data_IF_782738986849
#
_entry.id   IF_782738986849
#
_cell.length_a   1.000
_cell.length_b   1.000
_cell.length_c   1.000
_cell.angle_alpha   90.00
_cell.angle_beta   90.00
_cell.angle_gamma   90.00
#
_symmetry.space_group_name_H-M   'P 1'
#
loop_
_entity.id
_entity.type
_entity.pdbx_description
1 polymer ?
#
# COMPACT_ATOMS: atom_id res chain seq x y z
N UNK A 1 7.84 10.67 -10.41
CA UNK A 1 6.50 11.18 -9.62
C UNK A 1 6.22 12.46 -9.67
N UNK A 2 7.02 13.51 -9.44
CA UNK A 2 6.71 15.14 -8.85
C UNK A 2 6.09 15.61 -10.34
N UNK A 3 6.77 15.50 -11.68
CA UNK A 3 6.76 15.84 -12.71
C UNK A 3 5.45 15.87 -13.35
N UNK A 4 5.74 14.36 -13.28
CA UNK A 4 4.13 13.99 -13.48
C UNK A 4 2.73 14.29 -12.83
N UNK A 5 2.70 14.40 -11.49
CA UNK A 5 1.73 15.16 -11.32
C UNK A 5 1.39 16.67 -11.30
N UNK A 6 2.79 17.42 -11.43
CA UNK A 6 2.80 18.98 -11.79
C UNK A 6 2.05 19.17 -13.33
N UNK A 7 2.31 17.71 -14.01
CA UNK A 7 1.47 17.97 -15.67
C UNK A 7 0.20 17.95 -15.80
N UNK A 8 -0.25 17.08 -14.58
CA UNK A 8 -1.61 16.63 -13.85
C UNK A 8 -2.65 17.80 -12.80
N UNK A 9 -1.41 18.93 -12.66
CA UNK A 9 -2.33 20.21 -11.96
C UNK A 9 -2.75 19.34 -10.71
N UNK A 10 -1.80 18.57 -10.02
CA UNK A 10 -2.22 17.58 -8.80
C UNK A 10 -0.87 18.22 -7.78
N UNK A 11 -1.66 18.80 -6.69
CA UNK A 11 -0.58 19.15 -5.53
C UNK A 11 -0.41 17.77 -4.28
N UNK A 12 0.89 18.52 -4.22
CA UNK A 12 1.57 17.40 -3.26
C UNK A 12 2.31 17.74 -2.42
N UNK A 13 2.32 17.22 -0.95
CA UNK A 13 3.03 18.49 0.24
C UNK A 13 4.56 18.09 -0.22
N UNK A 14 5.45 19.14 0.72
CA UNK A 14 6.99 18.89 0.65
C UNK A 14 7.35 18.29 1.41
N UNK A 15 8.29 17.32 0.70
CA UNK A 15 8.80 16.36 1.61
C UNK A 15 9.55 15.31 1.46
N UNK A 16 10.68 14.57 1.89
CA UNK A 16 11.04 13.33 1.23
C UNK A 16 9.78 12.03 1.56
N UNK A 17 9.83 11.29 0.36
CA UNK A 17 9.73 10.02 0.74
C UNK A 17 10.14 9.06 -0.08
N UNK A 18 9.85 7.89 0.17
CA UNK A 18 10.79 6.38 -0.25
C UNK A 18 9.59 5.58 -0.33
N UNK A 19 9.87 4.45 -0.73
CA UNK A 19 9.22 3.33 -0.54
C UNK A 19 9.06 2.22 0.81
N UNK A 20 8.24 2.13 1.42
CA UNK A 20 8.18 1.45 2.40
C UNK A 20 9.28 0.26 2.42
N UNK A 21 9.79 0.14 3.69
CA UNK A 21 10.50 -1.69 3.80
C UNK A 21 9.76 -3.04 3.93
N UNK A 22 10.16 -4.23 3.95
CA UNK A 22 9.10 -5.40 4.08
C UNK A 22 8.74 -5.18 5.84
N UNK A 23 9.49 -5.09 6.81
CA UNK A 23 9.12 -4.27 8.09
C UNK A 23 7.86 -3.41 8.12
N UNK A 24 8.11 -2.51 7.49
CA UNK A 24 7.26 -1.06 7.61
C UNK A 24 6.05 -1.48 7.26
N UNK A 25 5.72 -2.30 5.89
CA UNK A 25 4.84 -3.33 5.69
C UNK A 25 3.75 -3.99 6.58
N UNK A 26 5.14 -4.75 6.58
CA UNK A 26 4.10 -6.01 7.79
C UNK A 26 3.54 -5.05 9.44
N UNK A 27 4.21 -4.37 9.93
CA UNK A 27 4.00 -3.24 10.92
C UNK A 27 2.55 -2.68 10.38
N UNK A 28 2.57 -2.19 9.62
CA UNK A 28 1.61 -1.00 9.40
C UNK A 28 0.00 -2.22 9.04
N UNK A 29 0.27 -3.50 8.44
CA UNK A 29 -0.51 -4.20 8.40
C UNK A 29 -1.16 -4.74 10.07
N UNK A 30 -0.49 -4.87 10.57
CA UNK A 30 -0.40 -5.55 12.05
C UNK A 30 -1.16 -4.50 13.05
N UNK A 31 -1.52 -3.08 12.44
CA UNK A 31 -2.04 -2.38 13.35
C UNK A 31 -3.28 -2.21 12.53
N UNK A 32 -4.08 -2.49 11.93
CA UNK A 32 -5.18 -3.05 11.42
C UNK A 32 -5.99 -3.92 12.27
N UNK A 33 -6.62 -3.35 13.33
CA UNK A 33 -6.96 -4.77 14.03
C UNK A 33 -8.81 -4.87 13.75
N UNK A 34 -8.75 -4.08 13.13
CA UNK A 34 -10.52 -4.73 12.98
C UNK A 34 -10.11 -5.61 11.55
N UNK A 35 -9.58 -6.11 10.84
CA UNK A 35 -9.06 -6.97 9.73
C UNK A 35 -8.18 -7.90 10.07
N UNK A 36 -8.55 -9.22 9.49
CA UNK A 36 -7.71 -10.52 9.46
C UNK A 36 -6.72 -10.34 8.16
N UNK A 37 -5.87 -10.86 8.59
CA UNK A 37 -4.22 -10.04 7.37
C UNK A 37 -3.44 -11.80 7.54
N UNK A 38 -3.62 -12.26 6.06
CA UNK A 38 -3.12 -13.25 5.91
C UNK A 38 -2.25 -12.95 4.86
N UNK A 39 -0.72 -13.28 5.29
CA UNK A 39 0.72 -12.91 4.77
C UNK A 39 0.76 -14.68 3.54
N UNK A 40 1.15 -14.35 2.40
CA UNK A 40 1.85 -15.85 1.99
C UNK A 40 3.01 -14.76 1.63
N UNK A 41 4.07 -15.62 2.00
CA UNK A 41 5.67 -15.31 2.20
C UNK A 41 6.51 -16.74 1.43
N UNK A 42 6.75 -16.10 0.47
CA UNK A 42 7.24 -17.29 -0.57
C UNK A 42 8.90 -17.14 -0.19
N UNK A 43 9.64 -16.81 0.22
CA UNK A 43 10.63 -16.22 0.38
C UNK A 43 11.60 -15.14 -0.29
N UNK A 44 12.99 -14.94 -0.54
CA UNK A 44 13.51 -14.06 -1.21
C UNK A 44 13.96 -14.11 -2.14
N UNK A 45 13.58 -12.69 -3.61
CA UNK A 45 12.90 -13.15 -4.57
C UNK A 45 12.05 -13.34 -5.29
N UNK A 46 11.07 -13.84 -4.15
CA UNK A 46 9.79 -14.43 -4.84
C UNK A 46 8.34 -13.95 -4.61
N UNK A 47 7.38 -13.89 -4.80
CA UNK A 47 6.24 -12.95 -4.69
C UNK A 47 5.96 -13.04 -3.11
N UNK A 48 5.50 -12.23 -2.97
CA UNK A 48 4.74 -11.88 -1.44
C UNK A 48 3.16 -10.89 -1.63
N UNK A 49 2.52 -11.65 -0.75
CA UNK A 49 1.53 -11.41 -1.12
C UNK A 49 0.06 -10.93 0.56
N UNK A 50 -0.21 -9.99 1.14
CA UNK A 50 -1.22 -9.62 1.89
C UNK A 50 -2.73 -9.74 1.43
N UNK A 51 -3.63 -10.82 1.85
CA UNK A 51 -4.85 -10.53 1.93
C UNK A 51 -5.16 -9.84 3.71
N UNK A 52 -6.39 -8.88 3.08
CA UNK A 52 -6.81 -8.47 4.16
C UNK A 52 -8.04 -8.27 3.77
N UNK A 53 -8.81 -8.45 5.09
CA UNK A 53 -10.44 -9.03 4.71
C UNK A 53 -10.79 -8.00 6.23
N UNK A 54 -11.54 -7.36 6.32
CA UNK A 54 -12.59 -6.26 7.60
C UNK A 54 -13.37 -8.34 8.42
N UNK A 55 -13.13 -7.88 9.47
CA UNK A 55 -13.69 -9.34 10.55
C UNK A 55 -15.10 -9.80 10.48
N UNK A 56 -15.97 -8.82 9.96
CA UNK A 56 -16.83 -8.77 10.38
C UNK A 56 -17.70 -9.94 8.50
N UNK A 57 -16.58 -9.66 8.03
CA UNK A 57 -16.53 -10.87 6.64
C UNK A 57 -18.14 -11.12 5.27
N UNK A 58 -17.68 -11.50 4.05
CA UNK A 58 -18.09 -12.04 3.42
C UNK A 58 -18.07 -10.67 2.31
N UNK A 59 -19.36 -10.42 1.40
CA UNK A 59 -19.21 -9.25 -0.25
C UNK A 59 -19.54 -8.35 0.75
N UNK A 60 -19.82 -8.10 1.99
CA UNK A 60 -20.29 -6.68 2.45
C UNK A 60 -18.73 -5.54 3.23
N UNK A 61 -17.98 -6.62 3.95
CA UNK A 61 -16.77 -5.87 4.38
C UNK A 61 -15.70 -5.22 3.15
N UNK A 62 -15.02 -4.22 3.73
CA UNK A 62 -13.81 -3.93 3.18
C UNK A 62 -12.67 -4.90 2.96
N UNK A 63 -11.87 -5.41 1.82
CA UNK A 63 -11.15 -6.09 1.40
C UNK A 63 -9.63 -5.41 0.61
N UNK A 64 -8.86 -6.21 0.96
CA UNK A 64 -7.59 -5.92 -0.61
C UNK A 64 -6.50 -6.98 -0.37
N UNK A 65 -5.94 -6.43 -1.59
CA UNK A 65 -4.85 -7.73 -1.76
C UNK A 65 -3.87 -6.98 -2.12
N UNK A 66 -2.69 -6.89 -1.41
CA UNK A 66 -1.64 -6.10 -1.28
C UNK A 66 -0.69 -7.33 -1.78
N UNK A 67 0.44 -6.43 -3.18
CA UNK A 67 1.46 -7.83 -3.76
C UNK A 67 3.17 -7.13 -4.20
N UNK A 68 4.01 -7.46 -3.17
CA UNK A 68 5.09 -7.50 -3.53
C UNK A 68 5.61 -8.38 -4.85
N UNK A 69 5.61 -8.08 -6.15
CA UNK A 69 6.38 -9.29 -7.16
C UNK A 69 7.71 -10.03 -6.70
N UNK A 70 8.74 -9.12 -6.10
CA UNK A 70 10.25 -9.20 -5.71
C UNK A 70 10.41 -8.81 -4.96
N UNK A 71 10.01 -9.84 -4.03
CA UNK A 71 10.18 -9.42 -2.28
C UNK A 71 11.82 -9.55 -1.85
N UNK A 72 12.53 -8.15 -1.26
CA UNK A 72 13.95 -8.19 -1.33
C UNK A 72 14.30 -8.61 -0.02
N UNK A 73 13.49 -8.42 1.29
CA UNK A 73 13.59 -8.81 2.49
C UNK A 73 13.20 -7.80 3.78
N UNK A 74 13.01 -7.85 4.83
CA UNK A 74 12.06 -7.07 5.45
C UNK A 74 13.00 -5.62 5.75
N UNK A 75 14.71 -5.65 5.83
CA UNK A 75 15.03 -4.24 5.99
C UNK A 75 15.12 -3.44 4.32
N UNK A 76 14.95 -4.25 3.53
CA UNK A 76 15.06 -3.70 2.05
C UNK A 76 13.57 -2.59 1.56
N UNK A 77 13.55 -1.54 0.91
CA UNK A 77 13.09 -1.23 -0.14
C UNK A 77 11.72 -2.14 -0.77
N UNK A 78 10.31 -1.94 -0.59
CA UNK A 78 9.14 -3.07 -1.58
C UNK A 78 8.60 -2.13 -2.59
N UNK A 79 8.27 -2.28 -3.93
CA UNK A 79 7.66 -1.67 -4.76
C UNK A 79 6.67 -2.93 -4.13
N UNK A 80 5.15 -1.93 -4.08
CA UNK A 80 3.38 -2.67 -3.77
C UNK A 80 2.89 -2.15 -5.07
N UNK A 81 1.75 -3.26 -4.50
CA UNK A 81 0.96 -2.90 -5.69
C UNK A 81 -0.50 -3.31 -5.23
N UNK A 82 -1.79 -2.89 -5.90
CA UNK A 82 -2.68 -3.34 -5.02
C UNK A 82 -3.72 -3.82 -6.52
N UNK A 83 -3.55 -5.15 -6.41
CA UNK A 83 -4.52 -5.77 -7.69
C UNK A 83 -5.89 -5.28 -8.10
N UNK A 84 -6.76 -5.82 -6.62
CA UNK A 84 -7.95 -5.87 -6.62
C UNK A 84 -8.43 -5.10 -4.73
N UNK A 85 -9.55 -4.62 -4.52
CA UNK A 85 -9.91 -4.58 -3.47
C UNK A 85 -10.76 -2.88 -3.46
N UNK A 86 -11.17 -2.92 -2.32
CA UNK A 86 -11.97 -1.30 -1.83
C UNK A 86 -10.92 -0.43 -1.58
N UNK A 87 -10.79 0.73 -2.29
CA UNK A 87 -10.29 2.04 -2.60
C UNK A 87 -10.09 2.75 -0.75
N UNK A 88 -10.98 2.36 0.14
CA UNK A 88 -10.77 3.19 1.16
C UNK A 88 -10.18 2.11 2.03
N UNK A 89 -10.03 1.19 1.37
CA UNK A 89 -8.87 0.41 2.56
C UNK A 89 -7.70 0.23 1.68
N UNK A 90 -7.51 0.15 0.75
CA UNK A 90 -6.11 0.88 -0.19
C UNK A 90 -5.85 2.33 0.48
N UNK A 91 -6.50 3.00 0.32
CA UNK A 91 -6.13 4.21 0.49
C UNK A 91 -6.01 4.41 2.66
N UNK A 92 -6.41 3.37 3.13
CA UNK A 92 -5.99 3.15 4.83
C UNK A 92 -5.07 2.43 5.03
N UNK A 93 -4.18 1.63 4.18
CA UNK A 93 -3.47 1.12 4.19
C UNK A 93 -1.84 2.06 3.95
N UNK A 94 -1.98 2.81 2.80
CA UNK A 94 -1.49 3.58 2.18
C UNK A 94 -0.84 4.59 3.22
N UNK A 95 -1.89 5.20 4.31
CA UNK A 95 -2.00 6.22 4.96
C UNK A 95 -1.49 5.95 6.59
N UNK A 96 -1.08 4.75 6.87
CA UNK A 96 -0.58 3.84 7.80
C UNK A 96 1.11 3.72 7.55
N UNK A 97 1.20 3.83 6.02
CA UNK A 97 2.49 3.81 5.28
C UNK A 97 2.95 5.15 5.39
N UNK A 98 2.68 6.22 5.15
CA UNK A 98 3.07 7.38 4.97
C UNK A 98 3.19 8.15 6.09
N UNK A 99 2.94 7.54 7.30
CA UNK A 99 3.53 8.05 8.84
C UNK A 99 4.88 8.01 8.57
N UNK A 100 5.48 6.65 8.40
CA UNK A 100 7.18 6.09 8.11
C UNK A 100 7.87 6.67 7.08
N UNK A 101 6.82 6.71 5.73
CA UNK A 101 7.50 6.48 4.56
C UNK A 101 7.42 7.85 3.65
N UNK A 102 6.88 8.85 4.72
CA UNK A 102 6.47 9.96 3.68
C UNK A 102 5.42 9.45 2.98
N UNK A 103 5.33 11.12 1.95
CA UNK A 103 3.75 10.83 1.12
C UNK A 103 4.20 10.34 -0.03
N UNK A 104 3.12 9.36 -0.19
CA UNK A 104 2.84 8.35 -1.02
C UNK A 104 1.97 8.43 -2.23
N UNK A 105 1.58 7.81 -3.31
CA UNK A 105 1.07 8.27 -4.19
C UNK A 105 0.40 6.84 -4.97
N UNK A 106 -0.96 6.89 -4.84
CA UNK A 106 -1.55 5.95 -5.69
C UNK A 106 -2.40 5.97 -7.11
N UNK A 107 -1.73 5.20 -7.91
CA UNK A 107 -2.36 5.43 -9.30
C UNK A 107 -2.60 3.72 -9.81
N UNK A 108 -4.22 4.12 -10.34
CA UNK A 108 -4.96 3.66 -10.87
C UNK A 108 -4.59 2.91 -11.96
N UNK A 109 -4.31 1.48 -12.03
CA UNK A 109 -4.06 0.76 -13.65
C UNK A 109 -4.81 0.89 -14.37
N UNK A 110 -6.37 1.43 -14.14
CA UNK A 110 -8.09 2.07 -14.88
C UNK A 110 -7.51 3.21 -15.72
N UNK A 111 -6.81 3.90 -15.41
CA UNK A 111 -6.49 5.31 -16.33
C UNK A 111 -7.80 6.59 -15.01
N UNK A 112 -7.56 5.96 -13.87
CA UNK A 112 -8.14 7.34 -12.75
C UNK A 112 -7.01 7.97 -12.55
N UNK A 113 -7.79 9.52 -11.54
CA UNK A 113 -6.55 10.37 -11.37
C UNK A 113 -6.15 9.62 -10.21
N UNK A 114 -4.41 9.90 -9.89
CA UNK A 114 -3.89 9.50 -8.53
C UNK A 114 -4.19 10.42 -7.87
N UNK A 115 -3.77 9.60 -6.80
CA UNK A 115 -4.75 9.80 -5.48
C UNK A 115 -3.60 9.96 -4.42
N UNK A 116 -2.75 11.32 -3.95
CA UNK A 116 -2.33 11.68 -3.06
C UNK A 116 -2.30 11.11 -2.13
N UNK A 117 -1.50 10.26 -1.11
CA UNK A 117 -1.77 10.09 0.41
C UNK A 117 -0.53 10.72 1.00
N UNK A 118 -1.26 11.36 1.97
CA UNK A 118 0.01 12.31 2.97
C UNK A 118 -0.59 12.12 4.40
N UNK A 119 0.11 12.49 5.75
CA UNK A 119 -0.32 12.80 6.68
C UNK A 119 -0.73 13.61 7.43
#
# INVERSE_FOLDING_TARGET
>A
MRKWLDEQDIAYPAGPSRFPTGAEIKLALATLSTYDVKITDNGLGAYWQASIVHKDGGHNGPWTLLNISNYSGDDMPQELSFEKGWESLITEVLQHLSVTCGPLVLIADTGGEPIVIAT
#
